data_IF_122870653627
#
_entry.id   IF_122870653627
#
_cell.length_a   1.000
_cell.length_b   1.000
_cell.length_c   1.000
_cell.angle_alpha   90.00
_cell.angle_beta   90.00
_cell.angle_gamma   90.00
#
_symmetry.space_group_name_H-M   'P 1'
#
loop_
_entity.id
_entity.type
_entity.pdbx_description
1 polymer ?
#
# COMPACT_ATOMS: atom_id res chain seq x y z
N UNK A 1 12.92 23.13 -16.79
CA UNK A 1 14.20 24.07 -15.70
C UNK A 1 15.08 22.84 -15.37
N UNK A 2 16.13 22.44 -15.54
CA UNK A 2 16.67 21.57 -14.90
C UNK A 2 17.53 22.13 -13.37
N UNK A 3 17.10 21.21 -12.01
CA UNK A 3 17.55 21.68 -10.93
C UNK A 3 18.64 21.48 -10.73
N UNK A 4 20.03 22.30 -10.82
CA UNK A 4 21.74 21.46 -11.30
C UNK A 4 21.73 22.06 -9.30
N UNK A 5 22.82 21.36 -8.68
CA UNK A 5 23.52 21.06 -7.50
C UNK A 5 24.62 22.17 -7.23
N UNK A 6 24.59 22.86 -5.85
CA UNK A 6 25.63 23.87 -5.78
C UNK A 6 27.05 23.71 -6.07
N UNK A 7 27.20 22.44 -6.72
CA UNK A 7 28.45 22.36 -7.97
C UNK A 7 28.07 22.72 -9.31
N UNK A 8 27.35 23.09 -9.75
CA UNK A 8 26.99 22.96 -11.11
C UNK A 8 26.90 21.90 -11.98
N UNK A 9 27.02 20.58 -11.09
CA UNK A 9 26.08 18.91 -11.66
C UNK A 9 24.55 18.95 -11.83
N UNK A 10 24.09 18.55 -13.02
CA UNK A 10 22.49 18.19 -12.78
C UNK A 10 22.56 17.35 -11.54
N UNK A 11 21.25 17.59 -10.80
CA UNK A 11 20.89 16.63 -10.16
C UNK A 11 20.52 15.37 -10.23
N UNK A 12 21.47 14.74 -9.97
CA UNK A 12 21.27 12.72 -10.35
C UNK A 12 19.72 12.49 -9.82
N UNK A 13 18.76 12.61 -10.30
CA UNK A 13 17.83 11.79 -9.45
C UNK A 13 17.74 11.18 -8.71
N UNK A 14 17.63 11.18 -7.56
CA UNK A 14 17.63 10.27 -6.04
C UNK A 14 16.69 9.18 -6.28
N UNK A 15 17.36 7.57 -6.68
CA UNK A 15 16.46 6.54 -6.98
C UNK A 15 15.47 6.32 -5.63
N UNK A 16 14.78 5.46 -6.34
CA UNK A 16 13.71 5.33 -5.03
C UNK A 16 14.09 4.13 -4.44
N UNK A 17 14.19 4.64 -3.25
CA UNK A 17 14.81 3.35 -1.66
C UNK A 17 14.47 1.85 -1.93
N UNK A 18 13.16 1.82 -2.51
CA UNK A 18 12.59 0.11 -3.09
C UNK A 18 12.36 -0.04 -4.64
N UNK A 19 13.06 -0.59 -5.14
CA UNK A 19 12.54 -1.33 -6.72
C UNK A 19 10.94 -1.37 -6.67
N UNK A 20 9.91 -1.84 -7.64
CA UNK A 20 8.55 -2.18 -7.61
C UNK A 20 8.04 -3.67 -6.72
N UNK A 21 8.97 -4.28 -7.22
CA UNK A 21 9.01 -5.62 -6.17
C UNK A 21 9.22 -5.92 -4.76
N UNK A 22 10.48 -5.07 -4.34
CA UNK A 22 10.75 -4.79 -3.52
C UNK A 22 9.59 -4.20 -2.76
N UNK A 23 9.00 -3.06 -3.07
CA UNK A 23 7.90 -2.45 -2.28
C UNK A 23 6.64 -3.31 -2.29
N UNK A 24 6.19 -4.44 -2.95
CA UNK A 24 5.41 -5.39 -3.42
C UNK A 24 5.65 -6.37 -1.91
N UNK A 25 6.78 -6.76 -2.03
CA UNK A 25 7.06 -7.48 -0.54
C UNK A 25 6.65 -7.00 0.28
N UNK A 26 6.91 -5.69 1.01
CA UNK A 26 7.30 -4.62 1.90
C UNK A 26 5.79 -4.46 1.76
N UNK A 27 4.95 -4.62 1.34
CA UNK A 27 3.64 -4.10 1.07
C UNK A 27 3.04 -5.56 1.76
N UNK A 28 3.20 -6.31 1.76
CA UNK A 28 2.90 -7.88 2.58
C UNK A 28 3.16 -7.74 3.22
N UNK A 29 4.61 -7.35 4.32
CA UNK A 29 5.08 -7.28 5.82
C UNK A 29 4.33 -6.43 6.40
N UNK A 30 3.79 -5.27 5.63
CA UNK A 30 2.78 -3.94 6.53
C UNK A 30 1.46 -4.80 6.79
N UNK A 31 1.05 -5.42 5.94
CA UNK A 31 -0.40 -6.49 5.94
C UNK A 31 -0.40 -7.04 7.09
N UNK A 32 0.77 -8.12 6.93
CA UNK A 32 0.81 -9.17 7.93
C UNK A 32 0.96 -8.98 9.59
N UNK A 33 2.10 -7.63 9.30
CA UNK A 33 2.01 -7.18 10.73
C UNK A 33 1.20 -7.18 11.45
N UNK A 34 -0.24 -6.81 10.94
CA UNK A 34 -1.55 -6.22 11.41
C UNK A 34 -1.45 -7.70 12.18
N UNK A 35 -1.19 -8.50 11.18
CA UNK A 35 -1.96 -10.00 11.75
C UNK A 35 -1.19 -10.80 12.98
N UNK A 36 0.29 -9.88 13.52
CA UNK A 36 1.06 -10.61 14.13
C UNK A 36 0.82 -9.68 15.95
N UNK A 37 0.21 -8.38 15.19
CA UNK A 37 -0.44 -7.41 16.44
C UNK A 37 -1.57 -8.18 17.29
N UNK A 38 -2.39 -8.55 16.37
CA UNK A 38 -3.68 -9.42 16.58
C UNK A 38 -3.17 -10.63 17.97
N UNK A 39 -1.92 -11.63 17.24
CA UNK A 39 -2.18 -12.66 17.79
C UNK A 39 -1.10 -12.10 19.02
N UNK A 40 0.03 -11.25 19.30
CA UNK A 40 0.50 -10.74 20.25
C UNK A 40 -0.44 -10.21 21.41
N UNK A 41 -1.70 -9.61 21.03
CA UNK A 41 -2.48 -9.14 21.78
C UNK A 41 -4.20 -9.77 21.71
N UNK A 42 -4.11 -10.89 21.03
CA UNK A 42 -5.24 -11.67 21.76
C UNK A 42 -6.09 -12.70 21.97
N UNK A 43 -4.59 -12.96 23.26
CA UNK A 43 -4.17 -14.17 23.89
C UNK A 43 -4.86 -15.92 23.31
N UNK A 44 -5.04 -15.94 21.96
CA UNK A 44 -5.10 -16.43 21.28
C UNK A 44 -4.87 -18.07 22.20
N UNK A 45 -6.00 -19.32 22.51
CA UNK A 45 -5.70 -20.71 22.61
C UNK A 45 -5.97 -21.47 21.28
N UNK A 46 -4.74 -22.21 21.00
CA UNK A 46 -4.85 -22.99 19.84
C UNK A 46 -5.44 -23.54 19.47
N UNK A 47 -6.25 -24.09 20.49
CA UNK A 47 -7.26 -25.40 20.53
C UNK A 47 -8.43 -25.09 19.90
N UNK A 48 -8.98 -23.65 19.59
CA UNK A 48 -10.28 -23.00 19.27
C UNK A 48 -10.07 -21.59 18.32
N UNK A 49 -9.22 -20.71 17.75
CA UNK A 49 -8.94 -19.61 17.33
C UNK A 49 -10.10 -18.59 17.05
N UNK A 50 -10.53 -19.67 15.94
CA UNK A 50 -11.58 -18.85 14.86
C UNK A 50 -12.34 -18.74 16.06
N UNK A 51 -12.80 -19.07 17.02
CA UNK A 51 -14.03 -19.04 18.12
C UNK A 51 -13.86 -18.11 18.96
N UNK A 52 -12.67 -17.61 19.20
CA UNK A 52 -12.17 -16.26 19.84
C UNK A 52 -11.99 -15.75 18.88
N UNK A 53 -11.73 -14.98 17.91
CA UNK A 53 -11.74 -14.07 16.44
C UNK A 53 -12.93 -13.17 16.75
N UNK A 54 -14.16 -14.19 17.22
CA UNK A 54 -15.29 -13.73 17.05
C UNK A 54 -15.83 -12.48 18.42
N UNK A 55 -15.02 -12.83 19.19
CA UNK A 55 -14.76 -12.00 20.62
C UNK A 55 -13.52 -11.20 21.39
N UNK A 56 -13.06 -10.77 19.64
CA UNK A 56 -11.82 -9.78 20.05
C UNK A 56 -12.40 -8.07 20.70
N UNK A 57 -11.40 -7.84 21.44
CA UNK A 57 -11.81 -6.34 21.51
C UNK A 57 -10.49 -5.85 21.55
N UNK A 58 -10.78 -4.23 22.16
CA UNK A 58 -9.26 -3.41 21.93
C UNK A 58 -8.58 -3.57 20.76
N UNK A 59 -7.06 -3.43 20.89
CA UNK A 59 -6.03 -3.37 20.45
C UNK A 59 -6.17 -4.39 19.39
N UNK A 60 -6.71 -5.91 19.64
CA UNK A 60 -6.59 -7.06 19.33
C UNK A 60 -7.60 -7.22 17.59
N UNK A 61 -8.93 -6.34 18.28
CA UNK A 61 -9.64 -6.33 17.34
C UNK A 61 -9.82 -5.60 16.14
N UNK A 62 -9.07 -4.45 17.13
CA UNK A 62 -8.60 -3.34 15.46
C UNK A 62 -7.62 -4.01 14.84
N UNK A 63 -6.72 -4.50 15.25
CA UNK A 63 -5.18 -5.23 14.52
C UNK A 63 -6.19 -6.36 13.44
N UNK A 64 -7.49 -6.82 13.72
CA UNK A 64 -8.04 -8.00 13.03
C UNK A 64 -8.31 -7.42 11.89
N UNK A 65 -9.29 -6.20 12.25
CA UNK A 65 -10.11 -5.13 11.01
C UNK A 65 -8.91 -4.92 10.55
N UNK A 66 -7.63 -4.01 10.94
CA UNK A 66 -6.71 -3.63 9.60
C UNK A 66 -6.48 -5.01 8.70
N UNK A 67 -6.00 -6.30 9.60
CA UNK A 67 -5.83 -7.09 8.59
C UNK A 67 -6.51 -7.76 7.34
N UNK A 68 -8.04 -7.42 7.63
CA UNK A 68 -8.78 -7.91 6.88
C UNK A 68 -9.10 -7.14 5.68
N UNK A 69 -8.70 -6.12 6.16
CA UNK A 69 -8.89 -4.53 5.35
C UNK A 69 -7.54 -4.78 4.35
N UNK A 70 -5.90 -5.37 4.77
CA UNK A 70 -5.17 -5.41 3.93
C UNK A 70 -5.30 -6.54 3.01
N UNK A 71 -6.15 -7.50 3.38
CA UNK A 71 -6.17 -8.69 2.53
C UNK A 71 -7.71 -8.51 1.36
N UNK A 72 -8.31 -7.10 1.40
CA UNK A 72 -9.22 -6.80 0.64
C UNK A 72 -8.37 -5.88 -0.68
N UNK A 73 -7.41 -5.00 0.11
CA UNK A 73 -6.90 -4.12 -0.65
C UNK A 73 -5.42 -4.45 -1.58
N UNK A 74 -4.67 -5.41 -0.66
CA UNK A 74 -3.55 -5.70 -1.44
C UNK A 74 -3.46 -6.78 -2.50
N UNK A 75 -4.49 -7.33 -3.01
CA UNK A 75 -4.51 -8.07 -4.41
C UNK A 75 -4.96 -6.96 -5.43
N UNK A 76 -5.10 -5.60 -5.12
CA UNK A 76 -5.52 -4.63 -6.26
C UNK A 76 -4.21 -4.05 -6.60
N UNK A 77 -3.05 -3.68 -5.06
CA UNK A 77 -2.08 -3.09 -5.02
C UNK A 77 -0.94 -4.13 -5.72
N UNK A 78 -1.07 -4.90 -5.87
CA UNK A 78 0.08 -6.44 -6.43
C UNK A 78 -0.42 -6.80 -7.39
N UNK A 79 -2.04 -6.50 -7.85
CA UNK A 79 -2.23 -6.42 -9.48
C UNK A 79 -1.77 -5.39 -10.36
N UNK A 80 -1.92 -4.00 -9.73
CA UNK A 80 -1.43 -2.36 -10.50
C UNK A 80 -0.09 -2.55 -10.94
N UNK A 81 1.39 -3.28 -9.27
CA UNK A 81 2.45 -3.48 -9.64
C UNK A 81 3.00 -4.42 -10.65
N UNK A 82 2.87 -5.54 -10.71
CA UNK A 82 2.61 -6.61 -11.63
C UNK A 82 2.49 -6.08 -13.18
N UNK A 83 1.44 -5.91 -13.23
CA UNK A 83 1.11 -5.00 -14.62
C UNK A 83 1.81 -3.80 -15.29
N UNK A 84 2.09 -2.91 -14.26
CA UNK A 84 3.03 -1.99 -14.56
C UNK A 84 4.54 -2.36 -15.04
N UNK A 85 5.22 -3.41 -14.22
CA UNK A 85 6.01 -3.77 -14.59
C UNK A 85 6.49 -4.74 -15.82
N UNK A 86 4.93 -5.76 -15.60
CA UNK A 86 4.79 -6.57 -17.34
C UNK A 86 4.91 -5.70 -18.32
N UNK A 87 4.46 -4.29 -18.19
CA UNK A 87 3.93 -3.74 -19.44
C UNK A 87 4.69 -2.40 -19.86
N UNK A 88 5.84 -2.89 -19.22
CA UNK A 88 7.06 -1.62 -19.89
C UNK A 88 7.10 0.05 -18.77
N UNK A 89 6.34 -0.15 -18.07
CA UNK A 89 5.96 0.99 -17.00
C UNK A 89 7.35 1.71 -16.67
N UNK A 90 7.84 2.67 -16.87
CA UNK A 90 9.09 3.22 -15.72
C UNK A 90 9.59 2.92 -14.62
N UNK A 91 10.45 2.17 -14.14
CA UNK A 91 10.72 1.41 -13.21
C UNK A 91 10.97 2.36 -12.02
N UNK A 92 11.57 3.83 -12.23
CA UNK A 92 11.24 5.00 -11.29
C UNK A 92 10.13 5.03 -10.95
N UNK A 93 9.43 5.49 -12.07
CA UNK A 93 7.58 5.90 -11.82
C UNK A 93 6.87 4.06 -10.84
N UNK A 94 7.83 3.68 -11.24
CA UNK A 94 6.64 2.17 -10.47
C UNK A 94 7.02 2.29 -8.85
N UNK A 95 8.32 2.19 -8.72
CA UNK A 95 8.88 2.33 -7.69
C UNK A 95 8.65 3.73 -6.63
N UNK A 96 8.70 4.98 -7.04
CA UNK A 96 7.91 5.70 -6.35
C UNK A 96 6.32 5.65 -5.93
N UNK A 97 5.47 5.07 -6.77
CA UNK A 97 4.42 4.83 -6.69
C UNK A 97 4.22 3.92 -5.53
N UNK A 98 5.16 2.64 -5.82
CA UNK A 98 4.58 1.57 -5.14
C UNK A 98 5.12 1.86 -3.67
N UNK A 99 6.37 2.33 -3.43
CA UNK A 99 6.57 2.76 -2.31
C UNK A 99 5.78 3.86 -1.15
N UNK A 100 5.10 4.73 -1.96
CA UNK A 100 4.20 5.59 -1.76
C UNK A 100 2.89 4.52 -1.37
N UNK A 101 2.55 3.74 -1.40
CA UNK A 101 1.19 2.92 -1.16
C UNK A 101 1.82 2.30 -0.30
N UNK A 102 3.01 1.49 0.22
CA UNK A 102 3.83 0.70 1.22
C UNK A 102 3.63 1.91 2.84
N UNK A 103 4.04 3.00 2.52
CA UNK A 103 3.80 4.40 3.37
C UNK A 103 2.29 4.72 4.04
N UNK A 104 1.32 4.64 2.65
CA UNK A 104 -0.52 4.91 3.21
C UNK A 104 -0.64 4.26 4.21
N UNK A 105 -0.15 2.47 3.55
CA UNK A 105 -0.34 1.02 4.54
C UNK A 105 0.30 1.30 5.56
N UNK A 106 0.88 1.49 5.90
CA UNK A 106 2.14 1.42 6.94
C UNK A 106 1.05 2.66 7.97
N UNK A 107 0.98 3.71 7.61
CA UNK A 107 0.03 4.83 8.22
C UNK A 107 -1.31 4.35 8.49
N UNK A 108 -2.08 4.31 7.76
CA UNK A 108 -3.37 3.27 8.21
C UNK A 108 -3.53 2.69 9.11
N UNK A 109 -2.48 1.26 8.65
CA UNK A 109 -2.39 0.15 9.92
C UNK A 109 -2.30 0.66 11.51
N UNK A 110 -1.11 2.08 11.46
CA UNK A 110 -1.05 2.27 12.62
C UNK A 110 -1.66 3.27 13.19
N UNK A 111 -2.55 3.79 12.20
CA UNK A 111 -3.85 4.81 12.86
C UNK A 111 -4.94 3.73 13.41
N UNK A 112 -5.17 2.94 12.73
CA UNK A 112 -6.26 1.93 12.92
C UNK A 112 -5.93 1.42 14.48
N UNK A 113 -4.64 0.55 14.08
CA UNK A 113 -4.54 0.16 15.48
C UNK A 113 -4.23 0.68 16.50
N UNK A 114 -3.83 2.05 17.15
CA UNK A 114 -3.38 1.90 17.92
C UNK A 114 -3.97 3.26 18.44
N UNK A 115 -4.49 4.64 17.42
CA UNK A 115 -4.87 6.08 17.40
C UNK A 115 -6.46 6.16 17.43
N UNK A 116 -6.69 5.00 16.70
CA UNK A 116 -8.46 5.08 15.78
C UNK A 116 -9.30 5.34 17.30
N UNK A 117 -9.18 6.47 18.33
CA UNK A 117 -10.06 6.59 19.07
C UNK A 117 -11.21 7.88 19.22
N UNK A 118 -11.06 8.93 18.18
CA UNK A 118 -11.84 10.00 17.83
C UNK A 118 -12.20 9.83 15.86
N UNK A 119 -13.13 10.50 15.85
CA UNK A 119 -13.47 10.92 14.15
C UNK A 119 -12.74 11.44 13.61
N UNK A 120 -11.43 12.56 14.11
CA UNK A 120 -10.16 12.64 13.07
C UNK A 120 -9.06 11.97 12.92
N UNK A 121 -8.68 10.96 13.42
CA UNK A 121 -8.17 10.02 13.62
C UNK A 121 -8.81 8.97 12.41
N UNK A 122 -10.05 9.08 12.39
CA UNK A 122 -11.05 7.75 11.58
C UNK A 122 -10.96 8.42 10.29
N UNK A 123 -11.33 9.61 9.96
CA UNK A 123 -10.72 10.95 8.90
C UNK A 123 -9.14 10.46 8.61
N UNK A 124 -8.86 10.85 9.10
CA UNK A 124 -6.82 10.29 8.58
C UNK A 124 -6.68 9.09 7.66
N UNK A 125 -7.24 8.30 9.07
CA UNK A 125 -7.57 6.52 8.34
C UNK A 125 -7.99 6.17 6.68
N UNK A 126 -9.21 6.98 7.04
CA UNK A 126 -9.93 6.88 5.44
C UNK A 126 -9.42 7.72 4.47
N UNK A 127 -8.30 9.03 4.07
CA UNK A 127 -7.85 9.06 3.68
C UNK A 127 -6.63 8.38 3.05
N UNK A 128 -6.04 8.14 3.99
CA UNK A 128 -4.86 7.10 4.04
C UNK A 128 -5.07 6.00 2.67
N UNK A 129 -6.73 5.51 3.06
CA UNK A 129 -7.27 4.33 3.13
C UNK A 129 -7.15 4.59 1.10
N UNK A 130 -7.85 5.72 1.01
CA UNK A 130 -8.45 6.49 -0.79
C UNK A 130 -7.22 6.49 -1.29
N UNK A 131 -6.24 7.09 -0.61
CA UNK A 131 -4.45 7.13 -1.02
C UNK A 131 -4.29 6.09 -2.12
N UNK A 132 -4.14 4.86 -0.98
CA UNK A 132 -3.41 3.99 -1.17
C UNK A 132 -4.30 3.27 -2.27
N UNK A 133 -5.76 3.26 -2.67
CA UNK A 133 -6.58 2.68 -3.55
C UNK A 133 -6.04 2.96 -4.82
N UNK A 134 -6.48 4.54 -5.08
CA UNK A 134 -5.91 5.37 -6.07
C UNK A 134 -4.34 4.98 -6.69
N UNK A 135 -3.64 4.96 -5.90
CA UNK A 135 -2.12 4.67 -6.19
C UNK A 135 -2.13 3.27 -7.40
N UNK A 136 -3.12 2.30 -6.77
CA UNK A 136 -3.41 1.01 -7.07
C UNK A 136 -3.70 1.07 -8.73
N UNK A 137 -4.65 2.03 -8.26
CA UNK A 137 -5.69 2.15 -9.54
C UNK A 137 -4.90 2.86 -10.94
N UNK A 138 -4.09 3.77 -10.07
CA UNK A 138 -2.77 4.32 -11.36
C UNK A 138 -2.01 3.64 -12.06
N UNK A 139 -1.47 2.84 -10.88
CA UNK A 139 -0.66 1.61 -11.60
C UNK A 139 -1.12 0.77 -12.74
N UNK A 140 -2.54 0.45 -12.41
CA UNK A 140 -3.22 0.00 -13.60
C UNK A 140 -3.18 0.91 -14.88
N UNK A 141 -3.84 1.99 -14.80
CA UNK A 141 -4.04 2.70 -16.17
C UNK A 141 -2.61 3.04 -16.32
N UNK A 142 -1.32 3.35 -15.50
CA UNK A 142 -0.07 3.85 -16.63
C UNK A 142 0.60 2.29 -17.10
N UNK A 143 -0.14 0.83 -17.07
CA UNK A 143 0.15 -0.28 -17.31
C UNK A 143 -0.45 -0.39 -18.56
N UNK A 144 -1.93 0.15 -19.06
CA UNK A 144 -3.14 0.45 -19.61
C UNK A 144 -2.01 1.72 -20.70
N UNK A 145 -1.61 2.63 -20.76
CA UNK A 145 -0.98 3.79 -21.16
C UNK A 145 0.23 3.30 -21.91
N UNK A 146 0.87 2.99 -20.99
CA UNK A 146 2.24 2.07 -21.41
C UNK A 146 1.95 0.54 -22.94
N UNK A 147 1.12 0.18 -22.73
CA UNK A 147 1.00 -1.00 -23.54
C UNK A 147 0.09 -0.86 -24.86
N UNK A 148 -0.76 -0.04 -24.75
CA UNK A 148 -1.66 0.42 -25.50
C UNK A 148 -1.80 1.87 -26.08
N UNK A 149 -0.95 2.47 -25.36
CA UNK A 149 -0.98 4.13 -25.70
C UNK A 149 -0.87 4.86 -27.34
N UNK A 150 -0.37 3.96 -28.20
CA UNK A 150 -0.39 4.08 -29.68
C UNK A 150 -1.69 3.36 -30.44
N UNK A 151 -2.65 3.00 -29.82
CA UNK A 151 -3.80 2.01 -30.11
C UNK A 151 -4.98 3.30 -30.29
N UNK A 152 -6.12 2.48 -30.62
CA UNK A 152 -6.98 4.07 -30.70
C UNK A 152 -8.29 3.32 -29.48
N UNK A 153 -7.51 2.39 -28.75
CA UNK A 153 -8.77 2.19 -27.54
C UNK A 153 -8.23 2.63 -26.36
N UNK A 154 -7.27 3.68 -26.25
CA UNK A 154 -7.08 4.17 -25.26
C UNK A 154 -7.10 5.50 -24.86
N UNK A 155 -7.99 6.45 -26.04
CA UNK A 155 -7.83 8.15 -26.58
C UNK A 155 -8.90 8.33 -25.38
N UNK A 156 -8.97 7.83 -24.75
CA UNK A 156 -10.22 8.64 -22.77
C UNK A 156 -9.74 8.10 -21.78
N UNK A 157 -8.81 7.75 -21.48
CA UNK A 157 -8.44 7.13 -20.06
C UNK A 157 -8.28 8.51 -18.92
#
# INVERSE_FOLDING_TARGET
>A
MALYDLTGGQLEKVPPLLNPMQALVAAAFVLYSSHMFRVAFAGLDNVNPRQKLKNLTGIAARAQAAHENGLETFPMFAAGVISAAGCGVDVDVCSRMATAYVITRAVFSFIYIFLNTNDAFGALRSLAFVAGQYISFRMMVLAGEAKYGGSHWVSGF
#
